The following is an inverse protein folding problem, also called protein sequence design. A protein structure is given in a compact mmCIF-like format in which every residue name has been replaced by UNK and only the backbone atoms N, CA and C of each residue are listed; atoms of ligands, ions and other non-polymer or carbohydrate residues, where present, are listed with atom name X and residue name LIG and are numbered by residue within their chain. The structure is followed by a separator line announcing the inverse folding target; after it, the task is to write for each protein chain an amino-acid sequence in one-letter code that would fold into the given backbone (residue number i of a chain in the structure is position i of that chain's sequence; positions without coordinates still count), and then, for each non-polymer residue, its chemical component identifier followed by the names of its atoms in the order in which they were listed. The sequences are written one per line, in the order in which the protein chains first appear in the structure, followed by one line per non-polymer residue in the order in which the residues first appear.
data_IF_354640241536
#
_entry.id   IF_354640241536
#
_cell.length_a   1.000
_cell.length_b   1.000
_cell.length_c   1.000
_cell.angle_alpha   90.00
_cell.angle_beta   90.00
_cell.angle_gamma   90.00
#
_symmetry.space_group_name_H-M   'P 1'
#
loop_
_entity.id
_entity.type
_entity.pdbx_description
1 polymer ?
#
# COMPACT_ATOMS: atom_id res chain seq x y z
N UNK A 1 2.23 -51.42 35.32
CA UNK A 1 2.57 -49.55 35.17
C UNK A 1 3.81 -48.84 34.87
N UNK A 2 4.93 -50.22 34.61
CA UNK A 2 6.25 -49.75 34.32
C UNK A 2 6.12 -49.59 32.30
N UNK A 3 4.99 -50.23 31.74
CA UNK A 3 5.33 -50.73 30.43
C UNK A 3 4.26 -48.98 29.85
N UNK A 4 3.40 -48.26 30.45
CA UNK A 4 2.58 -47.44 29.92
C UNK A 4 3.44 -45.68 29.80
N UNK A 5 4.58 -45.54 30.67
CA UNK A 5 5.57 -44.89 30.84
C UNK A 5 6.07 -44.69 29.31
N UNK A 6 6.76 -45.65 29.21
CA UNK A 6 7.48 -45.71 27.47
C UNK A 6 6.77 -45.36 26.42
N UNK A 7 5.66 -46.08 26.46
CA UNK A 7 4.90 -45.71 25.13
C UNK A 7 4.36 -44.20 24.86
N UNK A 8 4.92 -43.28 26.43
CA UNK A 8 3.85 -41.99 26.18
C UNK A 8 5.65 -40.98 26.27
N UNK A 9 6.70 -41.78 26.05
CA UNK A 9 7.94 -40.66 25.85
C UNK A 9 8.15 -41.25 24.48
N UNK A 10 8.01 -41.93 23.81
CA UNK A 10 7.78 -41.97 22.58
C UNK A 10 7.53 -41.50 21.80
N UNK A 11 5.62 -41.00 22.11
CA UNK A 11 5.19 -39.98 21.05
C UNK A 11 5.53 -38.81 21.08
N UNK A 12 6.09 -38.04 22.40
CA UNK A 12 6.47 -36.76 22.66
C UNK A 12 7.89 -36.66 21.86
N UNK A 13 8.35 -37.63 21.38
CA UNK A 13 10.02 -37.39 20.90
C UNK A 13 10.01 -37.42 19.58
N UNK A 14 8.58 -37.76 18.88
CA UNK A 14 8.56 -37.78 17.27
C UNK A 14 8.14 -36.58 16.66
N UNK A 15 7.64 -35.72 18.02
CA UNK A 15 6.88 -34.14 17.60
C UNK A 15 7.95 -33.17 17.31
N UNK A 16 9.08 -33.55 17.47
CA UNK A 16 10.38 -32.54 17.82
C UNK A 16 11.48 -32.83 16.52
N UNK A 17 11.02 -33.15 15.96
CA UNK A 17 12.07 -33.33 14.50
C UNK A 17 11.35 -33.07 13.30
N UNK A 18 10.37 -32.01 13.26
CA UNK A 18 10.36 -31.11 12.35
C UNK A 18 11.54 -30.40 11.80
N UNK A 19 12.36 -30.64 11.33
CA UNK A 19 13.19 -30.01 10.43
C UNK A 19 12.79 -29.41 9.72
N UNK A 20 12.92 -27.71 9.93
CA UNK A 20 12.20 -26.57 9.54
C UNK A 20 12.77 -26.74 7.91
N UNK A 21 12.48 -27.25 7.09
CA UNK A 21 12.93 -27.07 5.98
C UNK A 21 13.03 -25.68 6.12
N UNK A 22 14.26 -24.99 5.55
CA UNK A 22 14.47 -23.41 5.32
C UNK A 22 13.45 -23.22 3.65
N UNK A 23 12.58 -22.01 4.22
CA UNK A 23 11.47 -21.46 3.68
C UNK A 23 12.32 -21.09 2.31
N UNK A 24 12.41 -22.15 1.13
CA UNK A 24 12.79 -21.44 -0.19
C UNK A 24 12.28 -19.47 -0.23
N UNK A 25 13.01 -19.30 -0.55
CA UNK A 25 12.38 -17.40 -0.26
C UNK A 25 12.50 -17.80 -1.73
N UNK A 26 10.94 -17.44 -2.22
CA UNK A 26 10.18 -17.02 -3.30
C UNK A 26 11.34 -16.03 -4.29
N UNK A 27 11.62 -16.93 -5.67
CA UNK A 27 12.16 -16.52 -6.67
C UNK A 27 11.94 -14.86 -6.41
N UNK A 28 13.30 -14.48 -6.70
CA UNK A 28 13.26 -12.76 -6.33
C UNK A 28 11.89 -11.79 -8.08
N UNK A 29 11.13 -11.40 -8.01
CA UNK A 29 10.61 -10.81 -9.14
C UNK A 29 11.38 -9.96 -9.40
N UNK A 30 11.39 -9.47 -10.77
CA UNK A 30 11.76 -8.03 -11.12
C UNK A 30 10.30 -7.90 -12.26
N UNK A 31 10.13 -6.24 -11.66
CA UNK A 31 9.36 -5.82 -12.32
C UNK A 31 9.82 -5.84 -13.39
N UNK A 32 8.70 -5.83 -14.92
CA UNK A 32 9.18 -5.18 -16.35
C UNK A 32 9.39 -3.56 -16.29
N UNK A 33 10.39 -3.42 -17.53
CA UNK A 33 10.79 -2.20 -17.68
C UNK A 33 9.46 -1.18 -17.68
N UNK A 34 9.54 -0.39 -16.84
CA UNK A 34 8.79 0.83 -16.94
C UNK A 34 9.02 2.32 -17.58
N UNK A 35 9.86 2.54 -18.02
CA UNK A 35 10.65 3.46 -18.37
C UNK A 35 10.13 3.80 -20.05
N UNK A 36 9.13 5.12 -19.30
CA UNK A 36 8.20 6.08 -20.50
C UNK A 36 6.77 5.33 -21.12
N UNK A 37 6.87 4.54 -19.62
CA UNK A 37 5.22 4.17 -19.87
C UNK A 37 3.71 4.80 -19.26
N UNK A 38 3.19 4.77 -18.96
CA UNK A 38 2.08 5.43 -18.32
C UNK A 38 1.55 4.47 -17.78
N UNK A 39 0.58 4.88 -16.43
CA UNK A 39 0.25 3.68 -15.28
C UNK A 39 -1.01 2.72 -16.33
N UNK A 40 -1.75 3.00 -16.57
CA UNK A 40 -2.63 2.59 -17.76
C UNK A 40 -1.74 1.49 -18.46
N UNK A 41 -0.94 1.62 -19.10
CA UNK A 41 -0.22 0.95 -20.14
C UNK A 41 0.38 -0.43 -19.29
N UNK A 42 1.15 -0.02 -18.42
CA UNK A 42 1.75 -1.31 -17.44
C UNK A 42 0.70 -1.63 -16.62
N UNK A 43 -0.45 -1.68 -16.33
CA UNK A 43 -1.77 -2.41 -16.13
C UNK A 43 -2.50 -2.93 -17.10
N UNK A 44 -2.27 -2.58 -17.90
CA UNK A 44 -3.09 -3.30 -19.48
C UNK A 44 -2.21 -4.49 -19.73
N UNK A 45 -0.78 -4.23 -19.59
CA UNK A 45 0.16 -5.05 -19.72
C UNK A 45 0.01 -5.99 -18.67
N UNK A 46 0.59 -5.93 -17.73
CA UNK A 46 0.20 -6.84 -16.11
C UNK A 46 -1.09 -7.69 -16.84
N UNK A 47 -2.29 -7.22 -16.67
CA UNK A 47 -3.75 -7.96 -17.02
C UNK A 47 -3.38 -8.67 -17.93
N UNK A 48 -2.43 -8.31 -19.25
CA UNK A 48 -2.70 -8.86 -20.45
C UNK A 48 -1.98 -10.52 -20.20
N UNK A 49 -0.51 -10.02 -19.61
CA UNK A 49 0.25 -11.34 -19.30
C UNK A 49 -0.63 -12.27 -18.28
N UNK A 50 -1.02 -12.24 -16.84
CA UNK A 50 -1.64 -12.57 -16.41
C UNK A 50 -3.28 -13.06 -16.58
N UNK A 51 -3.47 -13.29 -17.60
CA UNK A 51 -5.04 -12.97 -17.62
C UNK A 51 -6.06 -12.23 -17.12
N UNK A 52 -5.85 -11.60 -16.76
CA UNK A 52 -6.69 -10.79 -15.57
C UNK A 52 -7.61 -9.72 -16.08
N UNK A 53 -8.72 -10.39 -15.79
CA UNK A 53 -10.22 -9.56 -16.53
C UNK A 53 -11.36 -9.12 -14.83
N UNK A 54 -12.26 -8.63 -16.21
CA UNK A 54 -13.27 -8.08 -14.90
C UNK A 54 -14.19 -9.20 -13.79
N UNK A 55 -13.93 -10.42 -14.61
CA UNK A 55 -14.48 -11.65 -13.67
C UNK A 55 -13.39 -11.89 -12.53
N UNK A 56 -12.40 -11.62 -12.56
CA UNK A 56 -11.34 -12.68 -11.57
C UNK A 56 -10.45 -11.57 -10.48
N UNK A 57 -10.66 -10.20 -11.53
CA UNK A 57 -9.71 -8.98 -10.74
C UNK A 57 -10.40 -8.08 -10.49
N UNK A 58 -10.10 -7.24 -9.32
CA UNK A 58 -10.19 -5.92 -9.15
C UNK A 58 -9.28 -5.34 -8.57
N UNK A 59 -8.87 -3.89 -8.75
CA UNK A 59 -7.50 -3.10 -8.39
C UNK A 59 -8.31 -2.11 -8.08
N UNK A 60 -7.65 -1.52 -6.45
CA UNK A 60 -7.82 0.53 -6.65
C UNK A 60 -6.18 0.73 -5.90
N UNK A 61 -5.55 1.56 -6.41
CA UNK A 61 -4.85 2.21 -6.62
C UNK A 61 -4.75 3.67 -6.17
N UNK A 62 -4.17 4.32 -5.20
CA UNK A 62 -3.98 5.74 -5.31
C UNK A 62 -3.00 6.40 -4.61
N UNK A 63 -2.44 7.17 -4.69
CA UNK A 63 -0.87 8.43 -4.23
C UNK A 63 -1.46 9.25 -3.40
N UNK A 64 -1.50 9.79 -2.29
CA UNK A 64 -1.68 10.26 -1.50
C UNK A 64 -1.31 12.03 -1.72
N UNK A 65 -0.03 11.42 -2.38
CA UNK A 65 0.73 13.11 -2.10
C UNK A 65 0.41 13.52 -3.63
N UNK A 66 0.24 12.75 -4.47
CA UNK A 66 -0.29 13.23 -5.91
C UNK A 66 -1.71 13.24 -6.32
N UNK A 67 -2.03 12.53 -5.79
CA UNK A 67 -3.91 12.49 -5.90
C UNK A 67 -4.13 11.44 -7.33
N UNK A 68 -2.68 10.64 -8.03
CA UNK A 68 -3.03 9.89 -8.90
C UNK A 68 -3.43 8.60 -8.06
N UNK A 69 -4.76 7.92 -8.88
CA UNK A 69 -5.35 6.74 -8.52
C UNK A 69 -5.54 5.75 -10.21
N UNK A 70 -5.48 4.64 -9.69
CA UNK A 70 -6.10 3.68 -11.27
C UNK A 70 -7.34 2.77 -10.60
N UNK A 71 -8.09 2.40 -11.31
CA UNK A 71 -8.75 2.11 -10.73
C UNK A 71 -9.30 0.82 -12.02
N UNK A 72 -9.65 -0.27 -11.51
CA UNK A 72 -10.01 -1.59 -12.52
C UNK A 72 -10.86 -2.21 -11.78
N UNK A 73 -12.64 -2.17 -12.16
CA UNK A 73 -13.43 -3.33 -11.77
C UNK A 73 -13.79 -2.70 -10.15
N UNK A 74 -13.62 -1.91 -9.73
CA UNK A 74 -13.39 -1.28 -8.27
C UNK A 74 -14.64 -1.29 -7.68
N UNK A 75 -15.65 -1.05 -8.17
CA UNK A 75 -16.95 -1.14 -7.70
C UNK A 75 -18.02 -3.04 -7.81
N UNK A 76 -17.14 -3.70 -8.61
CA UNK A 76 -17.46 -5.23 -8.68
C UNK A 76 -17.73 -5.60 -6.87
N UNK A 77 -18.59 -6.42 -6.71
CA UNK A 77 -18.12 -7.15 -5.51
C UNK A 77 -17.72 -8.77 -5.40
N UNK A 78 -17.04 -8.57 -5.20
CA UNK A 78 -16.23 -9.99 -4.78
C UNK A 78 -16.09 -10.23 -3.61
N UNK A 79 -15.66 -12.01 -3.36
CA UNK A 79 -15.83 -12.52 -2.02
C UNK A 79 -14.88 -12.06 -1.10
N UNK A 80 -15.33 -10.74 -0.04
CA UNK A 80 -13.87 -10.29 0.68
C UNK A 80 -12.93 -10.71 1.55
N UNK A 81 -13.05 -11.96 1.95
CA UNK A 81 -11.92 -13.18 2.27
C UNK A 81 -12.12 -12.58 3.86
N UNK A 82 -10.96 -12.36 4.43
CA UNK A 82 -10.24 -11.69 5.71
C UNK A 82 -10.29 -10.02 5.73
N UNK A 83 -9.90 -9.85 4.42
CA UNK A 83 -10.07 -7.84 4.37
C UNK A 83 -11.16 -7.27 5.25
N UNK A 84 -12.35 -8.00 5.20
CA UNK A 84 -13.48 -7.26 6.33
C UNK A 84 -12.64 -7.03 7.83
N UNK A 85 -11.96 -7.73 7.96
CA UNK A 85 -11.50 -7.44 9.52
C UNK A 85 -10.65 -6.15 10.17
N UNK A 86 -10.50 -5.36 8.36
CA UNK A 86 -9.93 -3.99 8.68
C UNK A 86 -10.77 -3.36 8.84
N UNK A 87 -11.76 -2.78 8.74
CA UNK A 87 -12.77 -2.22 8.72
C UNK A 87 -13.59 -2.38 10.55
N UNK A 88 -13.50 -3.75 10.32
CA UNK A 88 -14.27 -4.17 11.80
C UNK A 88 -13.27 -3.23 12.87
N UNK A 89 -12.18 -3.72 12.67
CA UNK A 89 -11.38 -3.45 13.96
C UNK A 89 -11.32 -1.94 13.50
N UNK A 90 -11.22 -1.01 12.37
CA UNK A 90 -11.25 0.50 12.64
C UNK A 90 -12.13 0.62 13.16
N UNK A 91 -13.43 0.44 13.21
CA UNK A 91 -14.52 0.83 14.21
C UNK A 91 -14.58 0.46 15.20
N UNK A 92 -13.30 -0.33 16.10
CA UNK A 92 -13.76 -0.94 17.44
C UNK A 92 -12.19 0.62 18.07
N UNK A 93 -11.35 0.67 16.96
CA UNK A 93 -10.52 1.79 17.04
C UNK A 93 -11.06 3.05 17.22
N UNK A 94 -12.21 3.54 16.55
CA UNK A 94 -12.71 4.69 17.02
C UNK A 94 -13.50 4.48 17.98
N UNK A 95 -14.53 3.94 18.37
CA UNK A 95 -15.54 3.77 19.57
C UNK A 95 -13.97 3.86 20.55
N UNK A 96 -13.16 3.26 20.96
CA UNK A 96 -11.94 3.88 22.03
C UNK A 96 -11.42 5.00 22.02
N UNK A 97 -11.47 5.85 20.77
CA UNK A 97 -11.27 7.18 20.33
C UNK A 97 -12.41 7.77 21.13
N UNK A 98 -13.42 7.15 20.77
CA UNK A 98 -14.58 8.06 21.15
C UNK A 98 -15.12 8.12 22.72
N UNK A 99 -14.16 6.78 23.45
CA UNK A 99 -14.10 6.86 24.83
C UNK A 99 -16.16 6.03 25.19
N UNK A 100 -16.09 5.17 24.20
CA UNK A 100 -17.58 4.23 24.51
C UNK A 100 -16.81 2.89 25.14
N UNK A 101 -15.97 2.52 24.35
CA UNK A 101 -15.24 1.01 24.91
C UNK A 101 -13.67 1.26 24.95
N UNK A 102 -13.28 0.28 25.95
CA UNK A 102 -11.52 0.26 26.64
C UNK A 102 -10.83 -1.40 25.91
N UNK A 103 -9.81 -0.82 26.06
CA UNK A 103 -8.92 -2.15 25.31
C UNK A 103 -9.07 -3.45 26.39
N UNK A 104 -9.22 -3.35 27.23
CA UNK A 104 -9.25 -4.28 28.51
C UNK A 104 -10.73 -4.50 28.86
N UNK A 105 -11.82 -4.24 27.56
CA UNK A 105 -12.96 -4.82 27.72
C UNK A 105 -12.90 -5.99 27.34
N UNK A 106 -13.83 -7.14 28.14
CA UNK A 106 -13.88 -8.20 27.89
C UNK A 106 -14.71 -8.30 26.55
N UNK A 107 -14.19 -9.03 25.12
CA UNK A 107 -15.02 -9.82 23.99
C UNK A 107 -15.77 -11.20 24.38
N UNK A 108 -14.60 -12.43 24.60
CA UNK A 108 -15.45 -13.49 24.85
C UNK A 108 -14.79 -13.74 27.09
N UNK A 109 -14.86 -14.82 27.48
CA UNK A 109 -14.58 -15.01 28.34
C UNK A 109 -12.85 -15.12 28.66
N UNK A 110 -12.59 -15.18 27.62
CA UNK A 110 -10.76 -15.28 27.36
C UNK A 110 -10.40 -14.24 26.85
N UNK A 111 -10.73 -13.08 26.16
CA UNK A 111 -9.80 -11.67 25.39
C UNK A 111 -10.65 -10.48 25.64
N UNK A 112 -10.13 -10.01 25.73
CA UNK A 112 -9.84 -8.16 25.85
C UNK A 112 -10.17 -7.85 24.63
N UNK A 113 -10.59 -6.99 24.40
CA UNK A 113 -10.76 -6.16 22.73
C UNK A 113 -9.41 -6.03 22.11
N UNK A 114 -8.05 -5.65 23.05
CA UNK A 114 -6.34 -5.96 22.28
C UNK A 114 -6.34 -6.56 22.15
N UNK A 115 -6.60 -8.17 22.63
CA UNK A 115 -6.26 -8.89 22.31
C UNK A 115 -6.91 -9.54 21.22
N UNK A 116 -8.04 -9.47 21.07
CA UNK A 116 -9.00 -9.42 20.07
C UNK A 116 -8.84 -8.65 18.75
N UNK A 117 -8.03 -7.15 18.85
CA UNK A 117 -7.37 -6.65 17.74
C UNK A 117 -6.14 -7.29 17.01
N UNK A 118 -5.53 -7.97 18.23
CA UNK A 118 -3.99 -8.54 18.04
C UNK A 118 -4.92 -9.59 17.31
N UNK A 119 -4.61 -10.86 17.57
CA UNK A 119 -5.06 -11.92 16.95
C UNK A 119 -6.34 -11.66 15.54
N UNK A 120 -7.12 -10.79 15.34
CA UNK A 120 -8.04 -10.80 13.77
C UNK A 120 -6.58 -9.83 13.05
N UNK A 121 -5.84 -9.08 13.19
CA UNK A 121 -5.25 -8.26 12.21
C UNK A 121 -4.48 -9.32 11.74
N UNK A 122 -3.20 -9.58 12.88
CA UNK A 122 -1.98 -10.15 12.92
C UNK A 122 -2.43 -11.81 12.01
N UNK A 123 -2.79 -12.69 13.38
CA UNK A 123 -2.98 -13.71 12.89
C UNK A 123 -4.74 -14.27 12.19
N UNK A 124 -5.54 -13.46 11.89
CA UNK A 124 -6.37 -12.95 11.09
C UNK A 124 -7.30 -13.95 11.60
N UNK A 125 -7.58 -14.88 12.66
CA UNK A 125 -8.23 -15.62 13.63
C UNK A 125 -9.92 -15.05 13.38
N UNK A 126 -10.17 -16.04 13.37
CA UNK A 126 -11.78 -15.83 12.58
C UNK A 126 -12.81 -15.98 13.86
N UNK A 127 -12.22 -16.82 15.23
CA UNK A 127 -13.29 -16.88 16.27
C UNK A 127 -13.06 -15.24 17.05
N UNK A 128 -12.03 -14.31 17.53
CA UNK A 128 -12.49 -13.62 17.75
C UNK A 128 -13.29 -12.27 16.78
N UNK A 129 -12.59 -12.32 15.74
CA UNK A 129 -13.35 -11.53 14.90
C UNK A 129 -14.91 -12.01 14.89
N UNK A 130 -14.90 -13.23 14.52
CA UNK A 130 -16.64 -13.21 14.35
C UNK A 130 -17.10 -12.66 15.82
N UNK A 131 -16.54 -12.71 17.15
CA UNK A 131 -17.27 -12.17 18.50
C UNK A 131 -16.88 -11.14 18.33
N UNK A 132 -16.45 -10.28 17.79
CA UNK A 132 -16.32 -8.46 17.70
C UNK A 132 -16.75 -8.22 16.51
N UNK A 133 -17.65 -8.93 15.42
CA UNK A 133 -18.45 -8.75 14.52
C UNK A 133 -19.66 -8.56 15.17
N UNK A 134 -20.01 -9.97 15.74
CA UNK A 134 -21.47 -10.58 16.52
C UNK A 134 -21.84 -9.19 17.86
N UNK A 135 -20.68 -8.55 18.07
CA UNK A 135 -21.35 -7.73 19.18
C UNK A 135 -22.07 -6.48 18.69
N UNK A 136 -21.62 -6.03 17.32
CA UNK A 136 -22.19 -4.99 16.31
C UNK A 136 -23.72 -5.30 15.96
N UNK A 137 -23.78 -6.67 15.32
CA UNK A 137 -25.29 -7.53 15.16
C UNK A 137 -24.81 -8.38 14.18
N UNK A 138 -26.26 -8.76 13.41
CA UNK A 138 -25.69 -9.61 12.00
C UNK A 138 -25.23 -8.72 10.95
N UNK A 139 -24.97 -9.63 9.60
CA UNK A 139 -24.40 -8.45 8.63
C UNK A 139 -25.31 -7.69 8.18
N UNK A 140 -26.10 -7.41 7.98
CA UNK A 140 -26.85 -6.36 7.78
C UNK A 140 -26.61 -4.81 8.84
N UNK A 141 -26.71 -4.98 10.13
CA UNK A 141 -26.41 -3.97 10.92
C UNK A 141 -24.53 -4.09 10.86
N UNK A 142 -23.70 -4.75 10.77
CA UNK A 142 -22.17 -4.85 10.61
C UNK A 142 -22.25 -3.91 9.25
N UNK A 143 -22.52 -4.49 8.52
CA UNK A 143 -22.56 -3.46 6.53
C UNK A 143 -23.03 -2.42 6.81
N UNK A 144 -23.75 -1.61 7.51
CA UNK A 144 -24.32 -0.46 7.44
C UNK A 144 -23.38 -0.09 8.54
N UNK A 145 -22.91 -0.26 9.88
CA UNK A 145 -22.23 0.13 10.63
C UNK A 145 -20.49 0.74 9.77
N UNK A 146 -20.22 -0.17 8.80
CA UNK A 146 -18.97 0.00 8.19
C UNK A 146 -19.29 0.99 6.48
N UNK A 147 -20.59 1.87 6.63
CA UNK A 147 -20.85 3.02 5.52
C UNK A 147 -20.26 3.68 5.85
N UNK A 148 -20.29 4.25 6.98
CA UNK A 148 -18.94 5.35 7.60
C UNK A 148 -17.66 5.74 6.44
N UNK A 149 -17.33 4.50 6.49
CA UNK A 149 -15.70 4.65 5.74
C UNK A 149 -15.76 4.36 4.45
N UNK A 150 -16.96 4.70 3.44
CA UNK A 150 -16.91 4.68 2.02
C UNK A 150 -17.78 5.60 1.70
N UNK A 151 -17.05 6.42 0.45
CA UNK A 151 -17.32 7.80 -0.23
C UNK A 151 -18.70 7.09 -0.96
N UNK A 152 -19.08 5.35 -1.50
CA UNK A 152 -19.86 4.91 -2.68
C UNK A 152 -21.36 5.37 -1.58
N UNK A 153 -22.10 5.78 -2.94
CA UNK A 153 -23.47 5.84 -2.25
C UNK A 153 -24.58 5.09 -2.44
N UNK A 154 -25.59 5.02 -1.68
CA UNK A 154 -26.52 4.34 -1.20
C UNK A 154 -26.59 2.76 -3.28
N UNK A 155 -27.08 4.31 -4.11
CA UNK A 155 -27.59 3.55 -5.25
C UNK A 155 -26.21 2.76 -6.05
N UNK A 156 -24.98 3.25 -5.34
CA UNK A 156 -24.04 2.20 -6.05
C UNK A 156 -23.61 1.08 -5.43
N UNK A 157 -24.11 0.73 -4.34
CA UNK A 157 -23.85 -0.20 -3.01
C UNK A 157 -25.07 -1.45 -3.33
N UNK A 158 -25.02 -2.57 -4.03
CA UNK A 158 -25.75 -3.61 -4.32
C UNK A 158 -26.46 -4.33 -3.32
N UNK A 159 -27.64 -4.26 -3.35
CA UNK A 159 -28.41 -5.00 -1.92
C UNK A 159 -27.63 -6.31 -1.14
N UNK A 160 -27.44 -7.15 -2.13
CA UNK A 160 -26.48 -8.26 -1.55
C UNK A 160 -24.98 -7.96 -1.05
N UNK A 161 -24.96 -7.10 -0.72
CA UNK A 161 -23.82 -6.23 0.21
C UNK A 161 -23.89 -6.59 1.54
N UNK A 162 -25.31 -6.44 1.66
CA UNK A 162 -25.91 -5.97 3.40
C UNK A 162 -25.50 -7.22 3.68
N UNK A 163 -26.30 -8.76 2.80
CA UNK A 163 -26.62 -10.10 3.30
C UNK A 163 -25.32 -10.80 2.90
N UNK A 164 -24.29 -10.88 2.36
CA UNK A 164 -22.67 -11.61 1.83
C UNK A 164 -21.98 -10.75 2.56
N UNK A 165 -20.82 -11.91 2.12
CA UNK A 165 -19.45 -11.49 2.65
C UNK A 165 -19.01 -11.05 1.52
N UNK A 166 -19.44 -9.91 0.76
CA UNK A 166 -18.74 -9.35 -0.87
C UNK A 166 -18.27 -7.98 -0.15
N UNK A 167 -17.51 -8.04 -0.60
CA UNK A 167 -17.17 -6.09 -0.83
C UNK A 167 -16.24 -6.07 -2.01
N UNK A 168 -15.79 -4.65 -2.40
CA UNK A 168 -14.89 -4.29 -3.66
C UNK A 168 -13.79 -3.79 -3.01
N UNK A 169 -12.76 -3.42 -4.12
CA UNK A 169 -11.80 -2.72 -3.62
C UNK A 169 -11.59 -1.46 -3.49
N UNK A 170 -12.63 -0.60 -3.98
CA UNK A 170 -13.11 0.77 -3.65
C UNK A 170 -13.67 1.21 -2.05
N UNK A 171 -14.12 0.18 -1.62
CA UNK A 171 -14.45 -0.12 -0.18
C UNK A 171 -13.28 0.08 0.93
N UNK A 172 -12.72 -0.71 0.05
CA UNK A 172 -11.42 -1.07 1.10
C UNK A 172 -10.03 -0.03 0.94
N UNK A 173 -10.20 0.15 -0.20
CA UNK A 173 -9.61 1.52 -0.86
C UNK A 173 -9.57 2.87 0.24
N UNK A 174 -11.16 3.13 0.16
CA UNK A 174 -11.70 4.61 0.93
C UNK A 174 -11.35 4.06 2.29
N UNK A 175 -11.28 3.01 3.12
CA UNK A 175 -10.94 2.47 4.60
C UNK A 175 -9.49 2.46 4.94
N UNK A 176 -8.50 1.98 3.97
CA UNK A 176 -7.06 2.82 3.87
C UNK A 176 -6.82 4.35 3.70
N UNK A 177 -8.05 5.12 2.96
CA UNK A 177 -7.47 6.63 2.75
C UNK A 177 -7.57 7.11 4.47
N UNK A 178 -8.82 6.58 4.58
CA UNK A 178 -9.54 6.71 6.10
C UNK A 178 -8.13 6.33 7.46
N UNK A 179 -7.66 5.54 7.41
CA UNK A 179 -6.58 4.64 8.00
C UNK A 179 -4.86 5.51 8.15
N UNK A 180 -4.43 5.98 6.51
CA UNK A 180 -4.14 6.70 6.14
C UNK A 180 -3.68 8.47 6.86
N UNK A 181 -5.06 9.08 6.51
CA UNK A 181 -5.17 10.70 6.93
C UNK A 181 -4.84 10.63 8.47
N UNK A 182 -5.58 9.24 9.32
CA UNK A 182 -5.43 9.10 10.57
C UNK A 182 -4.03 8.09 11.63
N UNK A 183 -2.88 8.33 10.73
CA UNK A 183 -2.42 7.39 11.56
C UNK A 183 -1.55 7.80 12.71
N UNK A 184 -1.73 9.12 13.07
CA UNK A 184 -1.32 9.52 14.38
C UNK A 184 -2.67 8.74 15.82
N UNK A 185 -3.84 8.99 15.13
CA UNK A 185 -4.84 8.24 15.75
C UNK A 185 -4.73 6.58 15.94
N UNK A 186 -4.53 5.75 14.99
CA UNK A 186 -4.48 4.47 14.68
C UNK A 186 -3.13 3.68 14.67
N UNK A 187 -2.37 3.99 15.60
CA UNK A 187 -0.63 3.72 15.46
C UNK A 187 -0.41 2.40 15.88
N UNK A 188 -1.85 1.77 16.33
CA UNK A 188 -1.33 0.33 16.81
C UNK A 188 -2.22 -1.10 15.98
N UNK A 189 -3.02 -0.11 15.34
CA UNK A 189 -4.02 -1.01 14.21
C UNK A 189 -2.62 -0.90 12.99
N UNK A 190 -1.84 0.28 12.45
CA UNK A 190 -1.31 -0.03 11.74
C UNK A 190 0.24 -0.52 12.03
N UNK A 191 0.52 -0.80 13.38
CA UNK A 191 1.65 -1.85 13.94
C UNK A 191 1.10 -3.39 13.79
N UNK A 192 0.01 -3.55 14.18
CA UNK A 192 -0.60 -4.94 13.79
C UNK A 192 -0.32 -5.40 12.58
N UNK A 193 -0.99 -4.13 11.18
CA UNK A 193 -0.82 -4.97 10.00
C UNK A 193 0.70 -5.07 9.38
N UNK A 194 1.62 -4.18 10.06
CA UNK A 194 3.01 -4.37 9.62
C UNK A 194 3.69 -5.43 9.95
N UNK A 195 3.12 -5.87 10.97
CA UNK A 195 3.39 -7.55 11.50
C UNK A 195 3.11 -8.50 10.74
N UNK A 196 1.47 -8.72 10.44
CA UNK A 196 0.49 -9.41 9.84
C UNK A 196 1.57 -9.92 8.20
N UNK A 197 1.11 -11.30 8.56
CA UNK A 197 1.51 -12.24 7.21
C UNK A 197 3.14 -12.04 6.72
N UNK A 198 4.25 -11.76 6.93
CA UNK A 198 5.40 -11.38 6.74
C UNK A 198 5.75 -11.82 5.68
N UNK A 199 5.65 -13.11 5.06
CA UNK A 199 6.20 -13.64 3.55
C UNK A 199 5.34 -13.59 2.76
N UNK A 200 4.23 -12.81 2.52
CA UNK A 200 3.01 -13.42 1.32
C UNK A 200 2.54 -12.21 0.97
N UNK A 201 1.84 -12.16 -0.05
CA UNK A 201 0.83 -11.05 -0.68
C UNK A 201 1.49 -10.10 -0.99
N UNK A 202 1.60 -8.60 -0.66
CA UNK A 202 2.62 -7.35 -1.08
C UNK A 202 3.50 -7.43 -1.03
N UNK A 203 3.91 -8.38 0.58
CA UNK A 203 4.93 -8.56 0.94
C UNK A 203 5.95 -9.48 0.79
N UNK A 204 5.55 -10.52 -0.60
CA UNK A 204 5.88 -11.43 -1.49
C UNK A 204 7.42 -11.61 -2.10
N UNK A 205 7.59 -9.88 -2.19
CA UNK A 205 8.81 -9.88 -3.24
C UNK A 205 9.44 -8.05 -2.91
N UNK A 206 9.17 -7.86 -1.35
CA UNK A 206 9.19 -6.40 -1.21
C UNK A 206 10.22 -6.90 0.25
N UNK A 207 11.00 -5.80 0.56
CA UNK A 207 12.09 -5.95 1.35
C UNK A 207 11.44 -5.37 2.75
N UNK A 208 10.85 -5.33 3.34
CA UNK A 208 9.74 -5.03 4.53
C UNK A 208 10.95 -3.74 5.38
N UNK A 209 11.97 -4.41 6.05
CA UNK A 209 12.76 -3.13 6.51
C UNK A 209 13.13 -1.81 5.39
N UNK A 210 13.14 -2.46 4.39
CA UNK A 210 13.53 -1.10 3.41
C UNK A 210 11.67 -0.37 3.27
N UNK A 211 10.84 -0.93 2.53
CA UNK A 211 9.50 -0.71 2.17
C UNK A 211 8.82 -1.23 3.34
N UNK A 212 8.45 -0.12 4.46
CA UNK A 212 7.14 -1.20 5.47
C UNK A 212 5.71 -1.14 4.65
N UNK A 213 5.16 -2.20 4.88
CA UNK A 213 4.32 -2.24 4.63
C UNK A 213 3.15 -2.85 5.51
N UNK A 214 1.88 -2.11 5.42
CA UNK A 214 0.39 -2.48 6.59
C UNK A 214 -0.29 -3.18 5.85
N UNK A 215 -0.90 -4.27 6.08
CA UNK A 215 -1.63 -4.81 5.13
C UNK A 215 -2.51 -5.95 5.80
N UNK A 216 -3.96 -6.02 5.43
CA UNK A 216 -4.94 -6.82 5.32
C UNK A 216 -5.05 -8.01 4.52
N UNK A 217 -4.48 -8.94 4.49
CA UNK A 217 -4.74 -10.05 3.27
C UNK A 217 -6.46 -10.93 3.76
N UNK A 218 -6.60 -11.56 2.89
CA UNK A 218 -8.00 -12.92 3.00
C UNK A 218 -7.66 -13.88 1.54
N UNK A 219 -8.04 -14.85 2.30
CA UNK A 219 -7.66 -16.35 1.41
C UNK A 219 -8.73 -17.06 1.74
N UNK A 220 -9.87 -17.54 0.78
CA UNK A 220 -10.92 -18.31 0.91
C UNK A 220 -11.45 -18.57 -0.71
N UNK A 221 -11.74 -19.89 -0.97
CA UNK A 221 -12.37 -20.63 -1.62
C UNK A 221 -11.91 -20.23 -3.06
N UNK A 222 -10.70 -19.78 -3.32
CA UNK A 222 -9.92 -19.56 -4.59
C UNK A 222 -10.14 -17.48 -4.24
N UNK A 223 -10.54 -16.95 -3.67
CA UNK A 223 -10.49 -15.84 -3.36
C UNK A 223 -9.24 -15.28 -2.59
N UNK A 224 -8.09 -14.78 -3.03
CA UNK A 224 -7.26 -14.19 -2.69
C UNK A 224 -6.97 -12.51 -3.17
N UNK A 225 -7.02 -11.98 -1.61
CA UNK A 225 -7.10 -10.67 -1.54
C UNK A 225 -5.92 -9.70 -0.87
N UNK A 226 -5.71 -8.70 -1.41
CA UNK A 226 -5.01 -8.12 -0.22
C UNK A 226 -5.23 -6.23 0.01
N UNK A 227 -5.28 -5.89 0.90
CA UNK A 227 -5.83 -3.94 1.25
C UNK A 227 -4.20 -3.63 1.52
N UNK A 228 -3.79 -2.30 1.34
CA UNK A 228 -2.68 -2.12 2.51
C UNK A 228 -2.24 -0.93 2.07
N UNK A 229 -1.15 -0.35 3.10
CA UNK A 229 -0.30 1.12 2.73
C UNK A 229 0.98 0.25 2.47
N UNK A 230 1.75 0.70 1.65
CA UNK A 230 3.12 0.72 1.20
C UNK A 230 3.75 2.10 1.44
N UNK A 231 4.66 2.38 2.74
CA UNK A 231 5.54 2.96 2.55
C UNK A 231 6.66 3.17 1.69
N UNK A 232 6.78 3.26 0.16
CA UNK A 232 7.84 3.50 -0.85
C UNK A 232 8.36 4.66 -0.28
N UNK A 233 9.55 4.79 -1.36
CA UNK A 233 10.01 6.86 -1.79
C UNK A 233 8.46 7.70 -1.65
N UNK A 234 7.90 7.14 -2.05
CA UNK A 234 6.35 7.60 -2.40
C UNK A 234 5.36 6.45 -1.94
N UNK A 235 4.85 6.99 -0.82
CA UNK A 235 3.80 6.27 -0.56
C UNK A 235 2.85 6.01 -0.81
N UNK A 236 2.07 4.74 -1.11
CA UNK A 236 0.86 4.52 -1.66
C UNK A 236 -0.13 3.15 -0.99
N UNK A 237 -1.90 3.35 -1.42
CA UNK A 237 -2.57 3.18 -0.76
C UNK A 237 -2.83 1.98 -2.21
N UNK A 238 -2.90 0.69 -2.04
CA UNK A 238 -3.60 -0.29 -2.55
C UNK A 238 -4.39 -1.50 -2.32
N UNK A 239 -5.57 -1.89 -3.10
CA UNK A 239 -6.80 -2.62 -2.88
C UNK A 239 -6.60 -3.63 -3.54
N UNK A 240 -6.71 -4.89 -4.01
CA UNK A 240 -6.55 -5.88 -4.98
C UNK A 240 -7.16 -7.12 -4.11
N UNK A 241 -8.25 -7.52 -5.10
CA UNK A 241 -9.44 -8.67 -4.83
C UNK A 241 -9.11 -9.24 -5.92
N UNK A 242 -8.92 -10.56 -5.93
CA UNK A 242 -8.90 -11.25 -6.87
C UNK A 242 -9.72 -12.95 -6.64
N UNK A 243 -10.17 -13.88 -7.77
CA UNK A 243 -11.15 -14.74 -7.67
C UNK A 243 -10.86 -15.72 -8.51
N UNK A 244 -10.40 -16.93 -8.64
CA UNK A 244 -10.82 -18.46 -9.26
C UNK A 244 -9.01 -18.59 -10.07
N UNK A 245 -8.06 -17.17 -9.63
CA UNK A 245 -6.78 -17.72 -10.43
C UNK A 245 -6.42 -18.95 -10.32
N UNK A 246 -5.63 -19.60 -11.53
CA UNK A 246 -5.13 -20.53 -11.25
C UNK A 246 -4.06 -20.41 -12.07
N UNK A 247 -2.52 -21.32 -11.28
CA UNK A 247 -1.10 -21.43 -12.47
C UNK A 247 -1.55 -22.19 -13.68
N UNK A 248 -1.26 -21.53 -15.08
CA UNK A 248 -0.92 -21.74 -16.39
C UNK A 248 -2.38 -22.60 -16.94
N UNK A 249 -2.49 -22.65 -18.19
CA UNK A 249 -3.52 -23.48 -18.87
C UNK A 249 -4.08 -24.26 -18.15
N UNK A 250 -5.14 -24.71 -17.68
CA UNK A 250 -5.84 -25.65 -16.89
C UNK A 250 -5.56 -25.82 -15.62
N UNK A 251 -4.68 -24.92 -15.22
CA UNK A 251 -4.31 -24.87 -13.64
C UNK A 251 -5.29 -25.37 -12.57
N UNK A 252 -4.92 -25.80 -11.57
CA UNK A 252 -5.86 -25.62 -10.30
C UNK A 252 -5.79 -24.44 -9.71
N UNK A 253 -6.98 -24.43 -9.05
CA UNK A 253 -7.04 -23.14 -8.01
C UNK A 253 -6.54 -22.84 -6.74
N UNK A 254 -6.54 -24.08 -6.37
CA UNK A 254 -5.75 -24.12 -5.01
C UNK A 254 -4.25 -25.43 -5.39
N UNK A 255 -4.16 -24.98 -6.79
CA UNK A 255 -2.65 -25.03 -6.77
C UNK A 255 -1.63 -24.36 -5.44
N UNK A 256 -0.62 -24.35 -5.07
CA UNK A 256 0.52 -23.44 -4.57
C UNK A 256 1.67 -23.54 -5.25
N UNK A 257 2.68 -22.63 -5.84
CA UNK A 257 3.99 -22.09 -6.13
C UNK A 257 4.85 -23.02 -5.33
N UNK A 258 5.69 -23.81 -6.02
CA UNK A 258 6.62 -24.55 -5.10
C UNK A 258 7.44 -23.85 -4.26
N UNK A 259 6.94 -22.57 -3.68
CA UNK A 259 7.20 -22.18 -2.60
C UNK A 259 5.99 -22.43 -1.14
N UNK A 260 4.91 -22.54 -1.92
CA UNK A 260 3.41 -22.82 -1.40
C UNK A 260 2.68 -22.03 -1.21
N UNK A 261 2.84 -20.44 -2.28
CA UNK A 261 2.01 -19.17 -2.42
C UNK A 261 0.53 -19.75 -3.29
N UNK A 262 -0.47 -19.00 -2.99
CA UNK A 262 -1.49 -18.77 -3.84
C UNK A 262 -1.23 -18.33 -5.21
N UNK A 263 -1.89 -18.63 -6.29
CA UNK A 263 -1.88 -17.61 -7.53
C UNK A 263 -2.04 -16.03 -7.25
N UNK A 264 -3.39 -15.83 -6.72
CA UNK A 264 -3.49 -14.52 -6.24
C UNK A 264 -2.74 -13.62 -5.38
N UNK A 265 -2.04 -14.60 -4.19
CA UNK A 265 -0.93 -14.09 -3.35
C UNK A 265 0.32 -13.27 -4.04
N UNK A 266 0.56 -14.32 -5.36
CA UNK A 266 1.66 -14.13 -5.89
C UNK A 266 1.62 -12.64 -6.78
N UNK A 267 0.39 -12.73 -7.27
CA UNK A 267 -0.10 -11.10 -8.38
C UNK A 267 -0.30 -10.20 -7.44
N UNK A 268 -0.71 -10.19 -5.76
CA UNK A 268 -0.69 -9.01 -5.59
C UNK A 268 0.90 -8.32 -4.91
N UNK A 269 1.97 -9.62 -4.52
CA UNK A 269 3.06 -9.30 -4.20
C UNK A 269 3.87 -8.51 -5.56
N UNK A 270 3.61 -9.28 -7.17
CA UNK A 270 3.97 -8.73 -8.24
C UNK A 270 3.80 -6.94 -8.32
N UNK A 271 2.38 -7.26 -8.30
CA UNK A 271 1.35 -5.27 -8.36
C UNK A 271 2.01 -4.74 -7.10
N UNK A 272 2.67 -4.96 -6.17
CA UNK A 272 3.47 -4.39 -4.93
C UNK A 272 4.66 -3.48 -6.01
N UNK A 273 5.33 -4.95 -6.26
CA UNK A 273 6.85 -4.65 -7.27
C UNK A 273 6.77 -3.51 -8.25
N UNK A 274 5.78 -3.52 -8.90
CA UNK A 274 5.63 -2.76 -10.55
C UNK A 274 5.20 -1.86 -10.09
N UNK A 275 4.30 -1.18 -8.96
CA UNK A 275 3.30 -0.22 -9.03
C UNK A 275 4.73 0.68 -7.98
N UNK A 276 5.52 0.01 -7.27
CA UNK A 276 6.77 0.87 -6.26
C UNK A 276 7.57 0.98 -7.69
N UNK A 277 8.17 0.19 -8.40
CA UNK A 277 8.74 0.31 -9.34
C UNK A 277 8.50 1.30 -10.25
N UNK A 278 7.07 1.71 -10.74
CA UNK A 278 6.37 2.44 -11.41
C UNK A 278 6.67 3.99 -10.60
N UNK A 279 6.37 4.15 -9.51
CA UNK A 279 6.95 5.63 -8.28
C UNK A 279 8.19 5.93 -8.38
N UNK A 280 8.69 4.62 -7.85
CA UNK A 280 10.41 5.17 -7.88
C UNK A 280 10.70 5.62 -9.21
N UNK A 281 10.41 5.17 -10.78
CA UNK A 281 10.93 5.68 -11.74
C UNK A 281 10.31 7.48 -11.68
N UNK A 282 8.81 7.57 -11.57
CA UNK A 282 8.62 9.30 -11.32
C UNK A 282 9.63 9.87 -10.64
N UNK A 283 9.55 9.55 -9.11
CA UNK A 283 10.20 10.55 -8.36
C UNK A 283 11.27 11.12 -8.73
N UNK A 284 12.48 9.85 -9.56
CA UNK A 284 13.34 10.05 -10.65
C UNK A 284 13.37 11.14 -11.11
N UNK A 285 12.77 10.66 -12.29
CA UNK A 285 12.51 11.47 -13.57
C UNK A 285 12.08 13.46 -13.17
N UNK A 286 11.09 13.64 -11.78
CA UNK A 286 10.87 14.39 -10.87
C UNK A 286 12.10 15.31 -10.98
N UNK A 287 13.25 14.23 -9.92
CA UNK A 287 14.33 14.69 -9.30
C UNK A 287 15.43 15.18 -10.84
N UNK A 288 15.68 14.90 -11.57
CA UNK A 288 16.26 15.52 -13.17
C UNK A 288 15.66 16.12 -13.78
N UNK A 289 14.47 16.35 -13.29
CA UNK A 289 13.79 17.64 -14.37
C UNK A 289 13.99 18.85 -13.28
N UNK A 290 14.07 18.51 -11.66
CA UNK A 290 14.10 19.91 -10.66
C UNK A 290 15.90 20.29 -10.76
N UNK A 291 16.70 19.29 -10.82
CA UNK A 291 18.46 19.92 -10.99
C UNK A 291 18.59 20.66 -12.26
N UNK A 292 18.33 19.77 -13.32
CA UNK A 292 18.20 20.60 -14.65
C UNK A 292 17.28 21.83 -14.65
N UNK A 293 16.21 22.09 -13.82
CA UNK A 293 15.91 23.43 -13.70
C UNK A 293 16.70 24.45 -12.84
N UNK A 294 16.91 23.79 -12.05
CA UNK A 294 17.96 24.70 -10.86
C UNK A 294 19.30 25.13 -11.92
N UNK A 295 19.70 24.11 -12.07
CA UNK A 295 21.12 24.89 -13.05
C UNK A 295 20.76 25.58 -14.41
N UNK A 296 19.70 25.49 -14.96
CA UNK A 296 19.12 26.70 -16.21
C UNK A 296 19.46 27.70 -14.97
N UNK A 297 18.71 27.82 -13.87
CA UNK A 297 18.45 29.29 -13.15
C UNK A 297 19.27 30.02 -12.55
N UNK A 298 20.44 28.79 -12.31
CA UNK A 298 21.79 29.14 -11.57
C UNK A 298 22.47 29.92 -12.97
N UNK A 299 22.12 29.69 -14.38
CA UNK A 299 23.28 29.87 -15.33
C UNK A 299 22.55 31.30 -15.97
N UNK A 300 21.76 31.14 -16.18
CA UNK A 300 20.50 32.29 -16.20
C UNK A 300 20.85 33.58 -15.27
N UNK A 301 21.16 33.57 -13.94
CA UNK A 301 21.38 34.36 -12.78
C UNK A 301 22.87 34.92 -12.51
N UNK A 302 23.97 33.69 -13.03
CA UNK A 302 25.13 33.75 -13.78
C UNK A 302 25.77 34.91 -14.75
N UNK A 303 24.95 34.65 -15.93
CA UNK A 303 24.88 35.40 -17.35
C UNK A 303 23.95 37.37 -16.80
N UNK A 304 22.97 36.95 -15.86
CA UNK A 304 22.54 38.82 -15.72
C UNK A 304 23.22 39.51 -14.50
N UNK A 305 24.04 38.60 -14.06
CA UNK A 305 25.23 39.06 -12.90
C UNK A 305 26.27 39.29 -14.28
N UNK A 306 26.83 39.40 -14.69
CA UNK A 306 27.72 39.84 -16.00
C UNK A 306 27.67 40.32 -17.14
N UNK A 307 26.21 40.76 -17.48
CA UNK A 307 25.78 41.43 -17.93
C UNK A 307 25.76 42.68 -17.16
N UNK A 308 24.98 43.03 -16.46
CA UNK A 308 25.36 44.04 -15.19
C UNK A 308 26.95 44.66 -14.69
N UNK A 309 28.25 43.76 -14.50
CA UNK A 309 28.65 44.32 -14.49
C UNK A 309 29.66 44.67 -16.12
N UNK A 310 28.89 44.31 -16.61
CA UNK A 310 30.06 45.24 -18.43
C UNK A 310 29.44 46.07 -18.14
N UNK A 311 27.62 46.60 -18.18
CA UNK A 311 27.39 47.68 -18.23
C UNK A 311 27.60 48.97 -17.22
N UNK A 312 27.89 48.34 -16.19
CA UNK A 312 29.05 49.17 -14.98
C UNK A 312 30.19 49.83 -15.29
N UNK A 313 30.85 48.87 -15.66
CA UNK A 313 32.23 49.04 -16.46
C UNK A 313 32.22 49.68 -17.43
N UNK A 314 31.12 49.79 -18.06
CA UNK A 314 31.10 50.63 -19.99
C UNK A 314 30.68 52.05 -19.42
N UNK A 315 29.52 51.96 -18.16
CA UNK A 315 29.23 53.38 -18.08
C UNK A 315 30.34 54.51 -16.94
N UNK A 316 31.50 53.45 -16.28
CA UNK A 316 32.60 53.88 -15.71
C UNK A 316 33.98 54.47 -16.51
N UNK A 317 33.94 53.44 -17.63
CA UNK A 317 34.65 53.74 -18.93
C UNK A 317 34.07 55.67 -19.36
N UNK A 318 32.97 55.46 -19.82
CA UNK A 318 32.31 57.02 -20.34
C UNK A 318 32.47 58.06 -19.46
N UNK A 319 32.19 57.97 -18.61
CA UNK A 319 32.04 59.01 -16.98
C UNK A 319 34.19 59.54 -16.97
N UNK A 320 34.94 58.31 -17.42
CA UNK A 320 36.24 59.22 -17.34
C UNK A 320 36.65 59.53 -18.62
N UNK A 321 35.88 59.01 -19.48
CA UNK A 321 36.46 59.71 -20.66
C UNK A 321 35.70 61.00 -20.83
N UNK A 322 34.90 61.37 -20.35
CA UNK A 322 33.80 62.75 -20.12
C UNK A 322 34.79 63.83 -19.17
N UNK A 323 35.11 63.30 -17.96
CA UNK A 323 36.02 63.76 -16.72
C UNK A 323 37.14 64.47 -17.91
N UNK A 324 38.06 63.40 -18.61
CA UNK A 324 38.99 64.10 -19.31
C UNK A 324 39.10 64.64 -19.96
N UNK A 325 38.02 65.04 -21.12
CA UNK A 325 37.33 66.12 -21.80
C UNK A 325 36.95 67.23 -21.80
N UNK A 326 36.65 67.00 -20.53
CA UNK A 326 36.51 68.35 -19.63
C UNK A 326 37.71 69.15 -19.01
N UNK A 327 38.44 68.26 -18.80
CA UNK A 327 39.80 68.51 -18.10
C UNK A 327 40.58 69.15 -19.06
N UNK A 328 40.72 68.40 -20.52
CA UNK A 328 41.44 69.40 -21.74
C UNK A 328 41.07 70.45 -22.13
N UNK A 329 39.52 70.52 -22.17
CA UNK A 329 39.19 71.98 -22.48
C UNK A 329 39.71 72.76 -21.56
N UNK A 330 39.14 72.66 -20.15
CA UNK A 330 40.01 73.69 -18.96
C UNK A 330 41.16 74.56 -19.26
N UNK A 331 41.91 72.69 -19.39
CA UNK A 331 43.42 73.64 -19.93
C UNK A 331 43.96 74.24 -20.86
N UNK A 332 42.99 73.82 -21.52
CA UNK A 332 43.01 75.31 -23.46
C UNK A 332 42.66 76.51 -22.93
N UNK A 333 41.81 76.53 -22.18
CA UNK A 333 41.08 77.88 -22.28
C UNK A 333 42.12 78.67 -20.82
N UNK A 334 43.14 78.27 -20.28
CA UNK A 334 44.36 78.95 -19.86
C UNK A 334 45.52 79.08 -20.44
#
# INVERSE_FOLDING_TARGET
KKARAAAAALLCAACLAQTALPALAAEAYTAPDVTGKTLEQLMDDFRAEHALTGDNFEISFYVPETGEQYDFNETKMLYGASTYKLPLNLYYYDMQLAGEITGDTMITQGASLDEAHYQSLVYSNNELSYSLWRRIGDWPEYKMAMRKYFTMTDDEIPQNYYYDHLFCTRMMLDTLKVVWDGQEQYPELIDYLKIACPDAYFKTYLDVDETPIAHKYGSYEGAENDVGIIWAERPFLLAVYTSGLSYGPGGNVDAAYADGQSAGSVICGQLAVLLKTYLDEQVRLEREQAEKEAEEARLAEEQAKAEQAEKERLAAEAKAAEEKKAEEERQAEL
#
